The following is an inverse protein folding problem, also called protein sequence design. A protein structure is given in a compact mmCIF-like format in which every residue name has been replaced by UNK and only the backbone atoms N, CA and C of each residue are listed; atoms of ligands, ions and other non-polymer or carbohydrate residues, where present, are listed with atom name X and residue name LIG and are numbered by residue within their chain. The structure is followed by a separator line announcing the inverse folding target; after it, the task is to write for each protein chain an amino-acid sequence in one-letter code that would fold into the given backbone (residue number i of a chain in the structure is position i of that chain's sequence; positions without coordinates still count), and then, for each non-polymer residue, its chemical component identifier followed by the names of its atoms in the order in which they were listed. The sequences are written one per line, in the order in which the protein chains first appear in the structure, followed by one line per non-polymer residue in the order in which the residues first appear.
data_IF_642111555868
#
_entry.id   IF_642111555868
#
_cell.length_a   1.000
_cell.length_b   1.000
_cell.length_c   1.000
_cell.angle_alpha   90.00
_cell.angle_beta   90.00
_cell.angle_gamma   90.00
#
_symmetry.space_group_name_H-M   'P 1'
#
loop_
_entity.id
_entity.type
_entity.pdbx_description
1 polymer ?
#
# COMPACT_ATOMS: atom_id res chain seq x y z
N UNK A 1 -4.94 9.35 7.41
CA UNK A 1 -5.48 10.26 6.34
C UNK A 1 -6.25 9.32 5.14
N UNK A 2 -7.13 9.31 4.44
CA UNK A 2 -7.49 8.97 3.63
C UNK A 2 -7.69 9.50 2.16
N UNK A 3 -7.43 8.78 1.40
CA UNK A 3 -7.43 8.89 -0.38
C UNK A 3 -6.42 10.12 -0.49
N UNK A 4 -5.14 9.84 0.04
CA UNK A 4 -3.93 11.22 -0.05
C UNK A 4 -2.67 10.17 -0.10
N UNK A 5 -1.99 11.56 -0.90
CA UNK A 5 -0.68 10.52 -2.00
C UNK A 5 0.70 10.39 -0.17
N UNK A 6 1.20 9.29 -0.07
CA UNK A 6 2.12 9.21 0.56
C UNK A 6 3.15 10.03 0.91
N UNK A 7 3.34 10.95 -0.60
CA UNK A 7 5.01 11.96 -0.94
C UNK A 7 4.48 13.24 0.45
N UNK A 8 3.10 13.48 0.43
CA UNK A 8 2.93 14.54 1.20
C UNK A 8 3.44 14.01 2.47
N UNK A 9 3.32 13.11 3.04
CA UNK A 9 3.88 12.80 3.96
C UNK A 9 5.08 11.99 4.67
N UNK A 10 5.69 11.36 3.70
CA UNK A 10 6.58 11.15 3.74
C UNK A 10 7.73 11.02 4.73
N UNK A 11 8.20 12.70 4.61
CA UNK A 11 8.99 13.19 5.55
C UNK A 11 8.63 13.51 6.93
N UNK A 12 7.40 12.97 7.46
CA UNK A 12 7.35 13.49 8.37
C UNK A 12 7.85 12.85 9.72
N UNK A 13 8.00 13.31 10.80
CA UNK A 13 9.01 12.76 12.22
C UNK A 13 8.62 11.70 12.68
N UNK A 14 7.34 11.29 11.87
CA UNK A 14 6.51 10.06 12.83
C UNK A 14 7.58 8.65 12.38
N UNK A 15 7.64 7.66 13.55
CA UNK A 15 7.86 6.06 12.93
C UNK A 15 6.82 5.61 12.16
N UNK A 16 5.56 5.29 12.38
CA UNK A 16 4.22 4.77 11.57
C UNK A 16 3.61 6.18 11.11
N UNK A 17 2.76 5.81 10.26
CA UNK A 17 1.72 6.82 8.93
C UNK A 17 0.81 5.47 8.97
N UNK A 18 -0.46 6.54 9.16
CA UNK A 18 -1.64 5.19 8.51
C UNK A 18 -2.27 6.25 7.70
N UNK A 19 -2.30 5.57 6.50
CA UNK A 19 -3.24 5.88 5.63
C UNK A 19 -3.96 4.85 4.88
N UNK A 20 -5.16 5.28 4.33
CA UNK A 20 -6.56 4.37 4.20
C UNK A 20 -7.03 5.10 2.47
N UNK A 21 -6.50 4.04 1.59
CA UNK A 21 -7.13 4.35 0.14
C UNK A 21 -8.28 3.77 -0.12
N UNK A 22 -9.13 4.69 -0.92
CA UNK A 22 -10.43 4.00 -1.52
C UNK A 22 -9.69 3.34 -3.25
N UNK A 23 -10.07 2.16 -3.71
CA UNK A 23 -9.66 2.18 -5.36
C UNK A 23 -11.13 1.43 -5.71
N UNK A 24 -11.47 1.76 -6.98
CA UNK A 24 -12.46 1.37 -7.65
C UNK A 24 -12.12 0.17 -7.98
N UNK A 25 -13.45 -0.78 -8.82
CA UNK A 25 -13.17 -2.01 -9.03
C UNK A 25 -12.49 -2.01 -9.97
N UNK A 26 -11.88 -3.28 -10.26
CA UNK A 26 -10.47 -2.83 -11.60
C UNK A 26 -9.36 -1.82 -11.70
N UNK A 27 -9.02 -1.14 -10.72
CA UNK A 27 -8.30 0.08 -10.38
C UNK A 27 -6.89 -0.28 -10.20
N UNK A 28 -6.00 0.25 -11.46
CA UNK A 28 -4.62 -0.27 -11.22
C UNK A 28 -4.01 0.81 -10.90
N UNK A 29 -3.39 0.51 -9.49
CA UNK A 29 -2.30 1.64 -9.42
C UNK A 29 -1.30 1.14 -10.33
N UNK A 30 -0.96 2.55 -10.81
CA UNK A 30 1.18 2.37 -11.32
C UNK A 30 1.96 2.28 -10.96
N UNK A 31 3.07 1.26 -11.26
CA UNK A 31 4.09 0.74 -10.47
C UNK A 31 4.75 1.93 -10.08
N UNK A 32 5.58 2.02 -8.62
CA UNK A 32 6.21 3.01 -7.87
C UNK A 32 6.81 2.25 -6.69
N UNK A 33 7.39 3.02 -5.98
CA UNK A 33 8.05 2.72 -4.83
C UNK A 33 8.14 3.46 -4.01
N UNK A 34 8.36 3.15 -2.63
CA UNK A 34 8.53 3.86 -1.22
C UNK A 34 9.91 3.56 -0.26
N UNK A 35 10.04 5.26 0.19
CA UNK A 35 11.31 4.58 0.88
C UNK A 35 11.16 4.13 2.39
N UNK A 36 9.75 4.47 2.89
CA UNK A 36 9.47 3.38 3.86
C UNK A 36 9.22 1.88 3.24
N UNK A 37 9.26 0.99 4.60
CA UNK A 37 8.13 0.02 4.51
C UNK A 37 7.00 0.25 4.39
N UNK A 38 6.03 -1.15 3.93
CA UNK A 38 4.77 -0.72 4.03
C UNK A 38 4.04 -1.56 4.92
N UNK A 39 3.16 -1.91 5.60
CA UNK A 39 2.21 -2.64 5.92
C UNK A 39 0.68 -2.87 5.38
N UNK A 40 0.53 -3.13 4.02
CA UNK A 40 -0.33 -3.40 3.34
C UNK A 40 -1.69 -3.84 3.42
N UNK A 41 -3.21 -3.79 3.81
CA UNK A 41 -4.17 -4.62 4.34
C UNK A 41 -5.50 -3.96 3.54
N UNK A 42 -5.94 -5.12 3.37
CA UNK A 42 -7.40 -4.82 2.85
C UNK A 42 -8.64 -4.86 3.61
N UNK A 43 -9.08 -3.63 4.15
CA UNK A 43 -10.11 -2.96 5.16
C UNK A 43 -11.42 -3.70 4.27
N UNK A 44 -11.81 -3.60 3.17
CA UNK A 44 -12.91 -3.89 2.61
C UNK A 44 -11.93 -4.39 0.71
N UNK A 45 -13.49 -5.36 0.31
CA UNK A 45 -12.63 -6.19 -0.88
C UNK A 45 -11.52 -7.12 -1.03
N UNK A 46 -11.16 -7.09 -2.21
CA UNK A 46 -9.95 -7.94 -2.39
C UNK A 46 -8.53 -6.92 -3.17
N UNK A 47 -7.47 -6.93 -3.00
CA UNK A 47 -6.59 -6.32 -3.76
C UNK A 47 -5.44 -7.35 -3.81
N UNK A 48 -4.42 -7.12 -4.95
CA UNK A 48 -3.82 -7.91 -5.75
C UNK A 48 -2.33 -7.03 -5.67
N UNK A 49 -1.00 -7.13 -5.04
CA UNK A 49 0.27 -6.71 -4.97
C UNK A 49 0.83 -7.73 -6.06
N UNK A 50 1.86 -6.81 -6.90
CA UNK A 50 2.70 -7.37 -7.88
C UNK A 50 4.02 -6.83 -7.57
N UNK A 51 4.98 -7.22 -7.33
CA UNK A 51 6.35 -6.92 -7.30
C UNK A 51 6.97 -7.51 -8.51
N UNK A 52 8.23 -7.00 -8.75
CA UNK A 52 9.05 -7.40 -10.10
C UNK A 52 9.12 -9.24 -10.09
N UNK A 53 9.30 -9.52 -8.77
CA UNK A 53 9.66 -11.00 -8.20
C UNK A 53 8.43 -11.96 -7.81
N UNK A 54 7.04 -10.94 -7.54
CA UNK A 54 6.05 -12.01 -6.93
C UNK A 54 4.77 -11.60 -6.66
N UNK A 55 3.61 -12.05 -6.77
CA UNK A 55 2.72 -11.62 -6.57
C UNK A 55 1.81 -12.14 -5.28
N UNK A 56 0.41 -11.20 -4.77
CA UNK A 56 -0.37 -11.82 -3.89
C UNK A 56 -1.59 -11.67 -3.85
N UNK A 57 -2.55 -12.06 -3.44
CA UNK A 57 -4.24 -11.70 -3.27
C UNK A 57 -4.46 -11.45 -1.99
N UNK A 58 -4.38 -10.33 -1.71
CA UNK A 58 -4.73 -10.03 -0.08
C UNK A 58 -6.14 -9.66 -0.40
N UNK A 59 -6.81 -10.50 0.50
CA UNK A 59 -8.21 -10.64 1.32
C UNK A 59 -8.07 -9.80 2.24
N UNK A 60 -9.58 -9.56 3.10
CA UNK A 60 -9.72 -9.01 4.25
C UNK A 60 -9.42 -9.98 5.65
N UNK A 61 -8.84 -9.07 6.41
CA UNK A 61 -8.07 -10.18 7.50
C UNK A 61 -6.50 -10.52 6.85
N UNK A 62 -6.07 -10.31 5.95
CA UNK A 62 -4.83 -10.30 5.34
C UNK A 62 -3.99 -8.96 5.28
N UNK A 63 -2.57 -9.48 5.28
CA UNK A 63 -2.23 -7.95 5.07
C UNK A 63 -0.65 -8.79 4.21
N UNK A 64 0.03 -7.95 3.46
CA UNK A 64 1.54 -7.89 3.24
C UNK A 64 2.79 -6.84 3.54
N UNK A 65 3.91 -7.48 4.25
CA UNK A 65 4.44 -6.34 4.15
C UNK A 65 5.22 -6.23 3.25
N UNK A 66 5.62 -5.10 2.92
CA UNK A 66 6.26 -4.47 1.79
C UNK A 66 7.49 -4.35 1.83
N UNK A 67 8.92 -4.76 1.81
CA UNK A 67 10.29 -3.67 1.92
C UNK A 67 10.31 -2.37 1.70
N UNK A 68 11.18 -1.17 1.87
CA UNK A 68 11.81 -0.36 0.90
C UNK A 68 12.40 -0.51 -0.24
N UNK A 69 11.64 0.33 -1.25
CA UNK A 69 12.31 0.46 -2.49
C UNK A 69 12.06 -1.05 -3.62
N UNK A 70 11.49 -1.53 -2.97
CA UNK A 70 10.93 -2.57 -4.46
C UNK A 70 10.11 -2.08 -5.10
#
# INVERSE_FOLDING_TARGET
MRNASIEQYDATPRAVVAMGTDYPDGYLLPRHRHRRAQLLYGASGVMQVRTGDAGWVVPPQRAVWIPPGV
#
